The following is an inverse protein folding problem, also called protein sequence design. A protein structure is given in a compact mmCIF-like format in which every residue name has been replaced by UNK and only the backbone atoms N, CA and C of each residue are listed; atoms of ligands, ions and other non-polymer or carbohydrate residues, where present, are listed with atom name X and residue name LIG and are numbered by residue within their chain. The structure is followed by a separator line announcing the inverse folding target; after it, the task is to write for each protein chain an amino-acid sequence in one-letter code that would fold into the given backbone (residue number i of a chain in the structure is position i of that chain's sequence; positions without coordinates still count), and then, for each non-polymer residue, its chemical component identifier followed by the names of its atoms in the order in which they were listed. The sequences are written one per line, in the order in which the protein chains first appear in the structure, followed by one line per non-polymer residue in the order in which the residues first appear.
data_IF_463302900621
#
_entry.id   IF_463302900621
#
_cell.length_a   1.000
_cell.length_b   1.000
_cell.length_c   1.000
_cell.angle_alpha   90.00
_cell.angle_beta   90.00
_cell.angle_gamma   90.00
#
_symmetry.space_group_name_H-M   'P 1'
#
loop_
_entity.id
_entity.type
_entity.pdbx_description
1 polymer ?
#
# COMPACT_ATOMS: atom_id res chain seq x y z
N UNK A 1 13.97 9.56 8.93
CA UNK A 1 13.30 8.50 9.61
C UNK A 1 11.74 8.17 9.10
N UNK A 2 10.91 7.59 9.01
CA UNK A 2 9.64 7.68 8.45
C UNK A 2 8.59 7.30 9.90
N UNK A 3 7.74 8.44 9.86
CA UNK A 3 6.34 8.73 10.63
C UNK A 3 4.97 7.90 10.20
N UNK A 4 5.21 7.80 9.22
CA UNK A 4 4.40 7.49 7.60
C UNK A 4 4.65 7.05 6.80
N UNK A 5 3.95 5.60 6.35
CA UNK A 5 4.33 5.27 5.26
C UNK A 5 2.95 5.00 4.25
N UNK A 6 2.80 5.06 3.22
CA UNK A 6 1.99 5.00 2.17
C UNK A 6 1.83 4.06 1.36
N UNK A 7 1.20 3.03 1.53
CA UNK A 7 1.08 1.75 0.35
C UNK A 7 0.04 1.60 0.08
N UNK A 8 0.22 1.82 -1.66
CA UNK A 8 -0.74 1.68 -2.65
C UNK A 8 -0.81 0.07 -2.70
N UNK A 9 -2.06 -0.62 -2.73
CA UNK A 9 -2.72 -1.83 -3.20
C UNK A 9 -3.44 -1.74 -4.52
N UNK A 10 -3.16 -3.02 -5.09
CA UNK A 10 -4.15 -3.58 -5.91
C UNK A 10 -4.57 -4.41 -5.64
N UNK A 11 -6.18 -4.99 -5.21
CA UNK A 11 -6.10 -6.46 -5.21
C UNK A 11 -6.61 -7.38 -5.88
N UNK A 12 -5.94 -8.51 -5.60
CA UNK A 12 -5.28 -9.96 -6.71
C UNK A 12 -4.30 -9.02 -7.45
N UNK A 13 -3.62 -7.76 -7.85
CA UNK A 13 -2.98 -7.31 -8.46
C UNK A 13 -1.11 -7.72 -7.42
N UNK A 14 0.20 -7.59 -8.36
CA UNK A 14 1.21 -7.82 -7.95
C UNK A 14 1.80 -6.13 -7.36
N UNK A 15 0.64 -5.77 -7.04
CA UNK A 15 1.07 -4.32 -5.42
C UNK A 15 0.99 -4.62 -4.99
N UNK A 16 0.43 -6.12 -4.44
CA UNK A 16 0.27 -6.31 -2.83
C UNK A 16 1.81 -7.14 -2.35
N UNK A 17 2.90 -7.18 -3.47
CA UNK A 17 4.35 -7.78 -2.73
C UNK A 17 4.81 -6.80 -1.85
N UNK A 18 4.70 -5.33 -2.11
CA UNK A 18 5.04 -4.66 -1.27
C UNK A 18 4.55 -4.71 0.36
N UNK A 19 3.55 -5.64 0.41
CA UNK A 19 3.32 -5.83 1.76
C UNK A 19 4.08 -5.52 2.93
N UNK A 20 5.11 -7.05 2.58
CA UNK A 20 5.72 -7.59 3.48
C UNK A 20 7.24 -6.19 3.86
N UNK A 21 7.72 -5.54 2.45
CA UNK A 21 8.42 -4.45 2.30
C UNK A 21 7.70 -3.61 3.43
N UNK A 22 6.51 -2.56 3.16
CA UNK A 22 6.21 -1.98 4.40
C UNK A 22 5.81 -2.39 5.78
N UNK A 23 6.02 -3.49 5.54
CA UNK A 23 5.92 -3.91 7.58
C UNK A 23 7.22 -3.54 7.92
N UNK A 24 8.25 -4.44 7.48
CA UNK A 24 9.72 -4.56 7.79
C UNK A 24 10.00 -2.81 8.35
N UNK A 25 9.77 -2.04 7.36
CA UNK A 25 10.14 -0.59 7.57
C UNK A 25 9.29 0.10 8.86
N UNK A 26 8.28 -0.05 8.48
CA UNK A 26 7.35 0.52 10.12
C UNK A 26 7.99 -0.27 11.10
N UNK A 27 8.57 -1.54 11.10
CA UNK A 27 9.10 -2.04 12.66
C UNK A 27 9.61 -1.48 12.79
N UNK A 28 10.78 -1.14 11.71
CA UNK A 28 12.08 -0.49 11.77
C UNK A 28 12.26 0.90 12.91
N UNK A 29 11.39 1.74 12.12
CA UNK A 29 11.20 3.11 12.84
C UNK A 29 10.14 3.65 13.13
N UNK A 30 9.05 2.33 13.83
CA UNK A 30 7.80 2.99 14.48
C UNK A 30 7.04 3.46 13.63
N UNK A 31 6.74 3.18 12.38
CA UNK A 31 6.00 3.94 11.53
C UNK A 31 4.57 3.19 11.32
N UNK A 32 3.55 4.54 11.08
CA UNK A 32 2.03 4.08 10.86
C UNK A 32 2.35 3.66 9.22
N UNK A 33 1.33 2.13 9.37
CA UNK A 33 1.36 2.58 7.23
C UNK A 33 0.26 2.79 7.25
N UNK A 34 -0.26 3.37 6.09
CA UNK A 34 -1.63 3.86 5.40
C UNK A 34 -1.82 2.76 4.38
N UNK A 35 -2.74 2.04 3.97
CA UNK A 35 -2.49 1.26 3.32
C UNK A 35 -3.98 1.94 2.39
N UNK A 36 -3.53 2.27 1.04
CA UNK A 36 -4.69 2.63 -0.09
C UNK A 36 -5.05 2.03 -1.23
N UNK A 37 -6.14 1.43 -1.23
CA UNK A 37 -6.39 0.98 -2.96
C UNK A 37 -7.24 1.97 -3.90
N UNK A 38 -6.74 2.16 -4.89
CA UNK A 38 -7.82 2.77 -6.14
C UNK A 38 -8.21 2.33 -6.72
N UNK A 39 -9.54 2.47 -7.13
CA UNK A 39 -10.55 1.49 -8.45
C UNK A 39 -10.41 2.86 -9.59
N UNK A 40 -10.49 2.48 -10.82
CA UNK A 40 -10.72 3.27 -11.93
C UNK A 40 -12.18 2.95 -12.47
N UNK A 41 -12.76 3.81 -11.95
CA UNK A 41 -14.27 3.80 -12.30
C UNK A 41 -14.87 3.89 -13.49
N UNK A 42 -14.33 4.68 -14.33
CA UNK A 42 -14.00 5.03 -16.17
C UNK A 42 -14.45 3.65 -16.83
N UNK A 43 -13.20 3.45 -16.74
CA UNK A 43 -12.65 2.00 -17.15
C UNK A 43 -13.91 0.76 -16.79
N UNK A 44 -14.11 0.72 -15.41
CA UNK A 44 -15.69 -0.29 -15.25
C UNK A 44 -16.88 -0.33 -15.76
N UNK A 45 -17.16 0.95 -16.35
CA UNK A 45 -18.52 1.15 -16.73
C UNK A 45 -18.36 1.04 -18.61
N UNK A 46 -16.88 1.11 -19.69
CA UNK A 46 -16.82 1.25 -20.53
C UNK A 46 -17.11 -0.93 -21.25
#
# INVERSE_FOLDING_TARGET
MYDVILLPVAPGGEANDAVPHAASLAERYDATVHVVSAIDTVAQTL
#
